data_IF_700371874305
#
_entry.id   IF_700371874305
#
_cell.length_a   1.000
_cell.length_b   1.000
_cell.length_c   1.000
_cell.angle_alpha   90.00
_cell.angle_beta   90.00
_cell.angle_gamma   90.00
#
_symmetry.space_group_name_H-M   'P 1'
#
loop_
_entity.id
_entity.type
_entity.pdbx_description
1 polymer ?
#
# COMPACT_ATOMS: atom_id res chain seq x y z
N UNK A 1 -8.83 18.13 4.96
CA UNK A 1 -7.63 17.74 4.48
C UNK A 1 -6.70 19.10 4.27
N UNK A 2 -7.17 19.89 3.37
CA UNK A 2 -6.92 20.98 2.57
C UNK A 2 -6.23 22.53 3.71
N UNK A 3 -7.20 22.44 5.02
CA UNK A 3 -6.88 23.35 6.15
C UNK A 3 -5.26 22.75 6.55
N UNK A 4 -5.40 21.32 7.00
CA UNK A 4 -4.29 21.05 7.89
C UNK A 4 -3.47 21.12 6.81
N UNK A 5 -3.12 20.98 5.58
CA UNK A 5 -1.97 21.35 4.48
C UNK A 5 -1.65 22.48 4.61
N UNK A 6 -2.50 23.57 4.63
CA UNK A 6 -1.89 24.91 4.98
C UNK A 6 -1.63 25.26 5.72
N UNK A 7 -1.56 24.96 7.01
CA UNK A 7 -1.32 24.57 8.27
C UNK A 7 0.18 23.92 8.48
N UNK A 8 0.71 23.07 7.76
CA UNK A 8 2.12 22.27 7.84
C UNK A 8 2.53 23.59 6.59
N UNK A 9 2.07 24.25 5.58
CA UNK A 9 3.29 24.69 4.65
C UNK A 9 3.33 26.55 5.49
N UNK A 10 2.84 26.76 6.35
CA UNK A 10 2.69 27.99 6.88
C UNK A 10 3.69 27.51 7.70
N UNK A 11 3.34 26.85 8.17
CA UNK A 11 4.80 25.89 9.84
C UNK A 11 5.75 26.21 9.18
N UNK A 12 6.22 25.33 7.56
CA UNK A 12 7.84 25.18 7.19
C UNK A 12 7.93 26.26 6.54
N UNK A 13 7.28 27.10 5.57
CA UNK A 13 7.21 28.19 5.45
C UNK A 13 8.00 29.43 6.65
N UNK A 14 7.93 29.22 7.32
CA UNK A 14 8.14 29.77 8.64
C UNK A 14 9.59 29.69 9.37
N UNK A 15 10.07 28.45 8.44
CA UNK A 15 11.76 28.11 8.78
C UNK A 15 11.32 27.02 10.58
N UNK A 16 10.29 26.59 11.04
CA UNK A 16 9.99 26.20 12.00
C UNK A 16 10.10 24.60 11.73
N UNK A 17 9.67 23.89 10.62
CA UNK A 17 10.08 22.27 10.27
C UNK A 17 10.74 22.32 8.89
N UNK A 18 11.68 21.51 9.52
CA UNK A 18 13.08 21.29 8.49
C UNK A 18 12.77 19.87 8.08
N UNK A 19 12.90 19.86 6.57
CA UNK A 19 12.26 18.51 5.39
C UNK A 19 13.48 17.71 6.64
N UNK A 20 12.93 16.85 5.74
CA UNK A 20 13.91 15.00 6.11
C UNK A 20 14.81 15.06 5.28
N UNK A 21 16.16 14.96 5.67
CA UNK A 21 17.50 15.14 4.69
C UNK A 21 17.34 14.50 3.00
N UNK A 22 16.83 13.17 3.17
CA UNK A 22 16.31 12.88 1.96
C UNK A 22 15.27 13.48 1.16
N UNK A 23 14.49 14.05 1.58
CA UNK A 23 13.05 14.82 1.32
C UNK A 23 13.22 16.68 0.55
N UNK A 24 14.19 16.84 1.46
CA UNK A 24 14.62 18.29 1.44
C UNK A 24 14.70 18.54 -0.28
N UNK A 25 15.18 17.90 -0.94
CA UNK A 25 15.62 18.11 -2.35
C UNK A 25 14.03 18.32 -3.40
N UNK A 26 12.95 17.47 -2.60
CA UNK A 26 11.94 17.30 -3.49
C UNK A 26 10.40 18.16 -2.85
N UNK A 27 11.47 19.24 -1.55
CA UNK A 27 10.39 20.15 -1.09
C UNK A 27 9.00 19.11 -0.13
N UNK A 28 9.16 18.13 -0.01
CA UNK A 28 8.34 17.11 0.38
C UNK A 28 8.29 17.02 1.74
N UNK A 29 7.52 17.28 2.58
CA UNK A 29 6.92 17.55 4.13
C UNK A 29 6.15 16.26 4.29
N UNK A 30 5.17 16.28 3.50
CA UNK A 30 4.25 15.31 3.55
C UNK A 30 3.34 14.50 2.40
N UNK A 31 2.97 13.71 2.65
CA UNK A 31 1.79 12.93 1.51
C UNK A 31 0.66 12.80 2.39
N UNK A 32 -0.81 13.35 1.82
CA UNK A 32 -1.86 13.08 1.40
C UNK A 32 -3.34 12.82 1.03
N UNK A 33 -3.59 11.62 1.05
CA UNK A 33 -4.89 11.06 0.60
C UNK A 33 -6.25 11.14 1.09
N UNK A 34 -7.09 11.29 0.87
CA UNK A 34 -8.38 11.31 1.83
C UNK A 34 -8.34 11.38 3.37
N UNK A 35 -7.99 10.35 4.23
CA UNK A 35 -7.98 10.47 5.29
C UNK A 35 -6.23 9.68 6.13
N UNK A 36 -5.64 9.61 4.72
CA UNK A 36 -3.76 8.66 4.63
C UNK A 36 -3.38 10.10 4.87
N UNK A 37 -2.85 10.16 6.11
CA UNK A 37 -1.60 11.05 6.03
C UNK A 37 -0.07 10.45 6.49
N UNK A 38 0.84 11.06 5.75
CA UNK A 38 2.36 10.46 5.75
C UNK A 38 3.07 11.70 5.96
N UNK A 39 3.74 11.73 6.95
CA UNK A 39 4.26 12.73 7.12
C UNK A 39 5.95 12.64 7.55
N UNK A 40 7.09 13.62 6.37
CA UNK A 40 8.65 13.77 6.83
C UNK A 40 9.27 14.87 7.48
N UNK A 41 9.81 14.51 8.64
CA UNK A 41 10.36 15.48 8.95
C UNK A 41 11.62 14.73 9.61
N UNK A 42 12.68 16.06 9.64
CA UNK A 42 14.00 15.70 10.27
C UNK A 42 14.20 15.24 11.59
N UNK A 43 14.04 13.97 12.20
CA UNK A 43 14.59 13.68 13.62
C UNK A 43 15.78 14.55 14.18
N UNK A 44 15.40 15.59 14.96
CA UNK A 44 16.84 16.33 15.44
C UNK A 44 16.22 16.29 17.05
N UNK A 45 17.24 15.93 18.09
CA UNK A 45 17.28 15.99 19.90
C UNK A 45 16.80 17.31 20.14
N UNK A 46 16.71 18.36 19.65
CA UNK A 46 16.26 19.12 19.62
C UNK A 46 14.60 19.76 18.76
N UNK A 47 14.20 19.06 18.12
CA UNK A 47 12.76 18.42 17.71
C UNK A 47 11.76 19.83 18.07
N UNK A 48 12.64 20.75 16.93
CA UNK A 48 11.69 22.23 16.61
C UNK A 48 10.32 21.44 15.28
N UNK A 49 10.73 20.77 14.57
CA UNK A 49 9.83 20.06 13.60
C UNK A 49 8.83 19.11 14.29
N UNK A 50 9.25 18.25 15.60
CA UNK A 50 7.89 17.57 15.85
C UNK A 50 7.12 18.13 16.83
N UNK A 51 7.50 19.17 17.63
CA UNK A 51 6.72 19.98 18.18
C UNK A 51 6.12 20.99 17.35
N UNK A 52 6.15 21.73 16.15
CA UNK A 52 5.49 22.06 15.51
C UNK A 52 4.53 21.52 14.66
N UNK A 53 4.64 20.33 14.66
CA UNK A 53 3.86 19.04 14.14
C UNK A 53 3.13 18.51 14.91
N UNK A 54 3.23 18.54 16.26
CA UNK A 54 2.17 18.62 17.06
C UNK A 54 1.15 19.97 17.57
N UNK A 55 2.07 20.82 17.62
CA UNK A 55 1.16 22.16 17.73
C UNK A 55 0.26 22.29 16.56
N UNK A 56 0.11 21.90 15.06
CA UNK A 56 -0.59 21.78 13.64
C UNK A 56 -1.97 20.92 14.27
N UNK A 57 -1.38 19.66 14.67
CA UNK A 57 -2.43 18.63 15.02
C UNK A 57 -3.49 19.21 16.00
N UNK A 58 -2.97 19.81 17.58
CA UNK A 58 -3.90 20.56 18.03
C UNK A 58 -4.52 21.84 17.32
N UNK A 59 -4.11 22.50 16.73
CA UNK A 59 -4.50 23.72 15.89
C UNK A 59 -5.53 23.00 14.89
N UNK A 60 -5.57 22.14 14.30
CA UNK A 60 -6.30 21.37 13.34
C UNK A 60 -7.39 21.31 14.14
N UNK A 61 -7.09 20.26 15.18
CA UNK A 61 -8.37 19.77 15.85
C UNK A 61 -8.98 20.43 16.64
N UNK A 62 -8.26 21.86 17.26
CA UNK A 62 -9.72 23.07 17.82
C UNK A 62 -9.98 23.31 16.55
N UNK A 63 -9.71 23.44 15.49
CA UNK A 63 -10.73 24.17 14.28
C UNK A 63 -11.59 22.98 13.60
N UNK A 64 -11.20 21.13 13.40
CA UNK A 64 -12.08 20.95 12.55
C UNK A 64 -12.54 19.64 13.36
N UNK A 65 -12.16 19.60 14.78
CA UNK A 65 -12.89 18.53 15.58
C UNK A 65 -12.92 17.15 15.62
N UNK A 66 -11.54 17.19 14.52
CA UNK A 66 -11.00 15.60 14.36
C UNK A 66 -9.48 15.63 14.89
N UNK A 67 -9.75 14.53 15.82
CA UNK A 67 -8.54 14.02 16.43
C UNK A 67 -7.48 12.58 15.77
N UNK A 68 -6.84 12.67 15.96
CA UNK A 68 -5.68 11.50 15.47
C UNK A 68 -6.21 10.57 16.12
N UNK A 69 -6.20 9.31 15.27
CA UNK A 69 -6.67 7.39 15.86
C UNK A 69 -5.02 7.17 15.93
N UNK A 70 -5.09 7.49 17.32
CA UNK A 70 -3.74 6.78 18.22
C UNK A 70 -3.64 5.01 17.94
N UNK A 71 -4.58 4.11 17.55
CA UNK A 71 -4.56 3.54 16.86
C UNK A 71 -4.07 2.82 15.50
N UNK A 72 -3.98 3.74 15.09
CA UNK A 72 -3.60 3.55 13.66
C UNK A 72 -2.28 4.76 13.36
N UNK A 73 -2.40 5.43 14.25
CA UNK A 73 -1.10 6.20 13.86
C UNK A 73 0.54 5.90 14.42
N UNK A 74 1.38 5.28 13.46
CA UNK A 74 2.55 5.04 13.99
C UNK A 74 3.64 6.07 13.49
N UNK A 75 4.90 5.93 14.41
CA UNK A 75 6.21 7.08 13.88
C UNK A 75 7.21 5.92 13.50
N UNK A 76 8.40 6.05 13.03
CA UNK A 76 9.12 5.32 12.72
C UNK A 76 10.49 6.58 12.79
N UNK A 77 11.72 6.33 13.44
CA UNK A 77 12.77 7.26 13.79
C UNK A 77 14.46 6.62 14.21
N UNK A 78 15.03 6.84 13.20
CA UNK A 78 16.59 6.36 13.73
C UNK A 78 16.80 6.83 14.92
N UNK A 79 17.19 6.42 15.77
CA UNK A 79 17.84 6.65 17.46
C UNK A 79 16.96 6.47 18.79
N UNK A 80 17.22 5.93 19.65
CA UNK A 80 16.22 5.81 20.91
C UNK A 80 16.34 6.89 21.67
N UNK A 81 17.23 7.54 21.69
CA UNK A 81 16.95 9.29 22.33
C UNK A 81 15.63 9.66 21.95
N UNK A 82 15.13 9.87 20.81
CA UNK A 82 14.71 10.44 19.65
C UNK A 82 13.26 10.13 19.72
N UNK A 83 13.39 8.54 19.84
CA UNK A 83 12.33 7.78 19.54
C UNK A 83 11.55 7.77 21.06
N UNK A 84 11.88 7.95 22.21
CA UNK A 84 11.53 8.00 23.64
C UNK A 84 10.81 9.53 23.43
N UNK A 85 11.46 10.82 23.15
CA UNK A 85 10.88 11.63 22.63
C UNK A 85 9.59 12.21 21.88
N UNK A 86 9.30 11.59 21.40
CA UNK A 86 8.46 11.28 19.94
C UNK A 86 7.33 10.51 20.81
N UNK A 87 7.49 9.62 21.52
CA UNK A 87 6.86 8.85 22.01
C UNK A 87 5.83 9.49 23.08
N UNK A 88 6.94 10.31 23.93
CA UNK A 88 6.28 10.93 24.97
C UNK A 88 5.44 12.35 24.47
N UNK A 89 5.30 12.54 23.02
CA UNK A 89 5.67 14.14 22.36
C UNK A 89 3.74 13.58 22.31
N UNK A 90 3.82 12.92 21.40
CA UNK A 90 2.59 12.16 20.72
C UNK A 90 1.83 11.54 21.28
N UNK A 91 2.56 10.31 21.99
CA UNK A 91 1.58 9.27 22.34
C UNK A 91 1.40 8.44 21.42
N UNK A 92 2.25 7.94 20.25
CA UNK A 92 2.33 7.38 19.42
C UNK A 92 2.87 6.14 19.34
N UNK A 93 2.93 4.84 19.02
CA UNK A 93 3.47 3.45 18.89
C UNK A 93 4.80 3.45 18.17
N UNK A 94 5.47 3.26 18.11
CA UNK A 94 6.88 2.63 17.51
C UNK A 94 6.27 1.85 16.40
N UNK A 95 6.21 1.95 14.64
CA UNK A 95 5.80 1.69 14.05
C UNK A 95 6.81 1.01 13.19
N UNK A 96 6.85 -0.51 12.42
CA UNK A 96 7.88 -1.37 11.96
C UNK A 96 7.58 -0.82 10.40
N UNK A 97 9.36 -0.86 10.21
CA UNK A 97 9.24 -0.62 8.51
C UNK A 97 9.51 -1.64 7.82
N UNK A 98 8.65 -2.10 6.36
CA UNK A 98 8.02 -0.66 5.68
C UNK A 98 7.14 -0.34 5.95
N UNK A 99 6.64 0.72 6.36
CA UNK A 99 5.40 1.54 6.62
C UNK A 99 4.60 1.29 5.16
N UNK A 100 3.12 0.84 5.62
CA UNK A 100 2.13 0.85 4.43
C UNK A 100 1.41 1.35 4.27
N UNK A 101 0.85 2.68 2.88
CA UNK A 101 0.49 3.66 2.72
C UNK A 101 -0.38 3.52 1.27
N UNK A 102 -1.71 3.16 1.40
CA UNK A 102 -2.18 3.69 0.30
C UNK A 102 -2.69 1.86 0.04
N UNK A 103 -2.52 0.93 1.17
CA UNK A 103 -2.46 -0.65 0.63
C UNK A 103 -1.35 -1.46 0.20
N UNK A 104 -0.34 -0.59 0.01
CA UNK A 104 0.94 -0.84 -0.48
C UNK A 104 2.22 -0.54 0.06
N UNK A 105 3.42 -1.42 0.23
CA UNK A 105 4.64 -0.97 1.71
C UNK A 105 5.50 0.03 0.89
N UNK A 106 5.71 1.33 1.49
CA UNK A 106 6.81 1.97 1.14
C UNK A 106 8.05 1.23 1.63
N UNK A 107 8.76 0.69 0.22
CA UNK A 107 10.23 0.17 0.21
C UNK A 107 10.96 1.09 -0.54
N UNK A 108 12.20 1.07 0.13
CA UNK A 108 13.55 2.26 -0.56
C UNK A 108 14.44 1.17 -1.44
N UNK A 109 13.95 -0.11 -1.43
CA UNK A 109 14.82 -1.22 -2.58
C UNK A 109 14.30 -1.64 -3.26
N UNK A 110 14.57 -2.97 -4.12
CA UNK A 110 13.70 -3.59 -4.95
C UNK A 110 12.76 -4.11 -3.84
N UNK A 111 11.75 -4.52 -4.95
CA UNK A 111 10.43 -5.39 -3.90
C UNK A 111 10.71 -7.04 -3.94
N UNK A 112 11.29 -7.55 -2.80
CA UNK A 112 11.22 -8.44 -2.84
C UNK A 112 9.87 -9.07 -2.26
N UNK A 113 9.98 -11.31 -2.70
CA UNK A 113 8.61 -12.08 -2.87
C UNK A 113 7.99 -11.40 -1.24
N UNK A 114 8.52 -11.19 -0.13
CA UNK A 114 8.09 -10.99 0.85
C UNK A 114 7.47 -9.88 1.35
N UNK A 115 7.88 -9.22 0.26
CA UNK A 115 7.22 -7.60 0.87
C UNK A 115 5.68 -7.83 -0.26
N UNK A 116 5.86 -8.67 -1.04
CA UNK A 116 4.41 -8.81 -2.21
C UNK A 116 3.36 -9.94 -1.18
N UNK A 117 3.80 -10.67 0.03
CA UNK A 117 3.08 -11.80 0.89
C UNK A 117 1.45 -11.27 1.06
N UNK A 118 1.41 -9.77 1.55
CA UNK A 118 -0.06 -8.88 1.67
C UNK A 118 -0.70 -9.06 -0.01
N UNK A 119 -0.31 -9.01 -0.90
CA UNK A 119 -0.76 -8.77 -2.06
C UNK A 119 -1.50 -10.26 -2.72
N UNK A 120 -0.45 -11.49 -2.61
CA UNK A 120 -1.02 -12.80 -2.66
C UNK A 120 -1.69 -12.85 -1.41
N UNK A 121 -1.58 -12.77 -0.51
CA UNK A 121 -2.82 -13.30 0.55
C UNK A 121 -4.07 -12.68 0.37
N UNK A 122 -4.30 -10.87 -0.05
CA UNK A 122 -5.25 -10.44 -0.21
C UNK A 122 -5.76 -11.35 -1.41
N UNK A 123 -5.46 -11.56 -2.78
CA UNK A 123 -5.86 -12.01 -3.81
C UNK A 123 -6.50 -13.51 -3.30
N UNK A 124 -5.85 -14.35 -2.33
CA UNK A 124 -5.97 -15.84 -1.78
C UNK A 124 -7.09 -15.56 -1.10
N UNK A 125 -7.85 -14.58 0.00
CA UNK A 125 -8.31 -14.52 0.94
C UNK A 125 -10.09 -13.93 -0.10
N UNK A 126 -10.17 -12.92 -1.20
CA UNK A 126 -10.91 -12.63 -1.82
C UNK A 126 -11.43 -13.66 -3.04
N UNK A 127 -10.73 -14.78 -3.65
CA UNK A 127 -10.63 -15.83 -4.42
C UNK A 127 -11.33 -16.88 -3.49
N UNK A 128 -11.20 -17.01 -2.18
CA UNK A 128 -11.71 -17.85 -1.06
C UNK A 128 -13.05 -17.69 -0.78
N UNK A 129 -12.63 -16.29 -0.44
CA UNK A 129 -14.11 -15.82 -0.10
C UNK A 129 -15.62 -15.79 -1.27
N UNK A 130 -14.85 -16.12 -2.85
CA UNK A 130 -15.74 -16.06 -3.08
C UNK A 130 -16.18 -17.98 -3.82
N UNK A 131 -15.39 -18.33 -3.89
CA UNK A 131 -15.11 -20.34 -3.74
C UNK A 131 -16.71 -20.52 -2.83
N UNK A 132 -17.00 -20.16 -1.73
CA UNK A 132 -18.29 -20.47 -1.06
C UNK A 132 -19.45 -20.03 -1.93
N UNK A 133 -19.21 -19.10 -2.85
CA UNK A 133 -20.58 -18.82 -3.69
C UNK A 133 -21.17 -19.51 -4.96
N UNK A 134 -20.67 -20.74 -4.99
CA UNK A 134 -20.80 -21.61 -6.41
C UNK A 134 -21.29 -20.87 -7.48
N UNK A 135 -20.00 -20.28 -8.40
CA UNK A 135 -20.03 -19.55 -9.43
C UNK A 135 -19.79 -20.04 -10.89
N UNK A 136 -20.64 -19.32 -11.09
CA UNK A 136 -20.53 -20.43 -12.74
C UNK A 136 -18.93 -20.31 -13.43
N UNK A 137 -18.43 -21.09 -14.40
CA UNK A 137 -17.09 -20.58 -15.08
C UNK A 137 -17.14 -19.38 -15.95
N UNK A 138 -18.34 -18.45 -16.15
CA UNK A 138 -18.32 -17.23 -16.71
C UNK A 138 -18.17 -16.45 -15.49
N UNK A 139 -18.73 -16.57 -14.53
CA UNK A 139 -18.98 -15.77 -13.41
C UNK A 139 -17.42 -15.41 -12.48
N UNK A 140 -16.91 -16.45 -12.83
CA UNK A 140 -15.28 -16.72 -12.39
C UNK A 140 -14.45 -15.99 -13.03
N UNK A 141 -14.29 -16.22 -14.31
CA UNK A 141 -13.99 -15.63 -15.26
C UNK A 141 -14.20 -14.06 -15.16
N UNK A 142 -15.49 -13.32 -14.86
CA UNK A 142 -15.58 -11.71 -15.31
C UNK A 142 -14.68 -11.32 -13.58
N UNK A 143 -14.95 -12.13 -12.59
CA UNK A 143 -14.53 -11.68 -11.50
C UNK A 143 -12.56 -11.56 -11.52
N UNK A 144 -12.21 -12.49 -12.22
CA UNK A 144 -10.92 -12.25 -12.25
C UNK A 144 -10.50 -11.15 -13.18
N UNK A 145 -11.01 -11.21 -14.26
CA UNK A 145 -10.55 -9.83 -14.98
C UNK A 145 -11.44 -8.61 -14.63
N UNK A 146 -12.45 -8.47 -13.72
CA UNK A 146 -12.70 -6.71 -13.03
C UNK A 146 -11.56 -6.56 -12.06
N UNK A 147 -11.80 -7.61 -10.87
CA UNK A 147 -11.31 -7.45 -9.79
C UNK A 147 -9.92 -7.61 -9.49
N UNK A 148 -10.00 -8.91 -10.10
CA UNK A 148 -8.22 -9.50 -9.47
C UNK A 148 -7.04 -8.80 -10.60
N UNK A 149 -7.67 -8.96 -11.44
CA UNK A 149 -6.47 -8.28 -12.38
C UNK A 149 -6.31 -6.38 -11.83
N UNK A 150 -7.31 -5.59 -11.45
CA UNK A 150 -7.64 -4.43 -11.52
C UNK A 150 -6.28 -4.03 -9.90
N UNK A 151 -6.33 -5.17 -9.09
CA UNK A 151 -5.50 -5.55 -7.82
C UNK A 151 -4.05 -5.25 -8.57
N UNK A 152 -3.76 -6.45 -9.12
CA UNK A 152 -2.63 -6.43 -9.86
C UNK A 152 -2.06 -5.44 -10.95
N UNK A 153 -2.67 -4.61 -11.23
CA UNK A 153 -2.45 -3.66 -12.13
C UNK A 153 -2.17 -2.45 -11.02
N UNK A 154 -2.87 -2.08 -10.33
CA UNK A 154 -2.54 -1.55 -9.37
C UNK A 154 -0.94 -1.30 -8.86
N UNK A 155 -0.77 -2.64 -8.00
CA UNK A 155 0.29 -3.03 -7.45
C UNK A 155 1.86 -2.64 -8.80
N UNK A 156 1.70 -3.51 -9.83
CA UNK A 156 2.43 -3.28 -10.82
C UNK A 156 2.54 -2.19 -11.20
N UNK A 157 1.90 -0.90 -11.49
CA UNK A 157 1.89 0.50 -11.58
C UNK A 157 2.89 1.41 -10.67
N UNK A 158 2.74 0.88 -9.47
CA UNK A 158 3.66 1.18 -8.56
C UNK A 158 4.99 0.32 -8.62
N UNK A 159 5.21 -0.76 -8.69
CA UNK A 159 6.30 -1.13 -8.26
C UNK A 159 6.55 -2.85 -9.49
N UNK A 160 7.94 -3.10 -10.06
CA UNK A 160 7.92 -3.59 -10.81
C UNK A 160 7.96 -5.24 -9.78
N UNK A 161 6.90 -6.24 -10.30
CA UNK A 161 6.57 -7.41 -9.61
C UNK A 161 7.86 -8.30 -9.73
N UNK A 162 8.30 -9.18 -8.65
CA UNK A 162 8.54 -10.42 -8.77
C UNK A 162 8.44 -11.17 -9.40
N UNK A 163 9.00 -12.29 -10.65
CA UNK A 163 8.36 -13.13 -11.65
C UNK A 163 8.20 -14.21 -10.73
N UNK A 164 8.59 -14.37 -9.00
CA UNK A 164 7.91 -15.69 -8.96
C UNK A 164 6.81 -15.61 -8.14
N UNK A 165 6.49 -13.79 -7.73
CA UNK A 165 5.18 -13.81 -7.43
C UNK A 165 4.21 -13.48 -8.26
N UNK A 166 4.57 -13.02 -9.43
CA UNK A 166 3.69 -13.76 -10.61
C UNK A 166 3.33 -14.59 -11.15
N UNK A 167 4.16 -15.60 -11.12
CA UNK A 167 3.88 -17.51 -10.72
C UNK A 167 2.70 -17.82 -10.08
N UNK A 168 3.15 -17.10 -8.50
CA UNK A 168 2.21 -17.70 -7.43
C UNK A 168 0.93 -17.20 -7.76
N UNK A 169 0.23 -15.61 -8.43
CA UNK A 169 -0.65 -15.61 -8.42
C UNK A 169 -1.13 -16.28 -9.51
N UNK A 170 -0.76 -16.41 -10.58
CA UNK A 170 -1.42 -16.64 -11.90
C UNK A 170 -1.34 -17.98 -11.64
N UNK A 171 -0.45 -19.34 -10.68
CA UNK A 171 -1.35 -20.42 -9.93
C UNK A 171 -2.72 -20.91 -9.48
N UNK A 172 -2.82 -19.49 -8.59
CA UNK A 172 -4.02 -18.92 -7.70
C UNK A 172 -5.18 -18.48 -8.87
N UNK A 173 -5.12 -18.09 -9.84
CA UNK A 173 -5.51 -17.23 -10.95
C UNK A 173 -6.50 -18.98 -11.46
N UNK A 174 -5.52 -19.45 -12.13
CA UNK A 174 -5.51 -20.99 -12.81
C UNK A 174 -6.51 -21.63 -12.09
N UNK A 175 -6.07 -21.85 -10.54
CA UNK A 175 -6.66 -22.40 -9.82
C UNK A 175 -8.09 -21.90 -9.28
N UNK A 176 -8.37 -20.89 -9.51
CA UNK A 176 -9.74 -20.37 -9.20
C UNK A 176 -10.65 -20.65 -10.74
N UNK A 177 -10.09 -20.36 -11.71
CA UNK A 177 -11.17 -20.35 -13.14
C UNK A 177 -11.43 -21.64 -13.67
N UNK A 178 -10.80 -22.93 -13.29
CA UNK A 178 -10.88 -24.37 -13.68
C UNK A 178 -11.78 -24.57 -12.65
N UNK A 179 -11.01 -24.44 -11.15
CA UNK A 179 -11.96 -25.66 -10.09
C UNK A 179 -12.70 -24.94 -8.88
N UNK A 180 -12.67 -23.69 -9.20
CA UNK A 180 -13.12 -22.53 -8.27
C UNK A 180 -12.84 -22.35 -6.42
N UNK A 181 -11.54 -23.24 -6.35
CA UNK A 181 -11.24 -22.99 -5.23
C UNK A 181 -9.69 -22.85 -5.03
N UNK A 182 -8.79 -22.09 -4.18
CA UNK A 182 -7.26 -22.71 -4.03
C UNK A 182 -6.64 -23.75 -4.02
N UNK A 183 -5.55 -23.92 -4.51
CA UNK A 183 -4.51 -24.85 -4.44
C UNK A 183 -5.19 -26.35 -4.52
N UNK A 184 -5.95 -26.31 -5.47
CA UNK A 184 -6.57 -27.28 -6.58
C UNK A 184 -5.38 -28.03 -7.12
N UNK A 185 -3.85 -28.86 -6.96
CA UNK A 185 -3.31 -29.16 -8.18
C UNK A 185 -4.12 -30.50 -9.34
N UNK A 186 -5.30 -30.15 -9.96
CA UNK A 186 -5.97 -30.52 -11.26
C UNK A 186 -5.07 -29.59 -12.06
N UNK A 187 -4.75 -30.36 -13.48
CA UNK A 187 -4.16 -29.66 -14.40
C UNK A 187 -5.37 -28.95 -15.04
N UNK A 188 -5.04 -27.43 -15.27
CA UNK A 188 -5.53 -26.58 -16.01
C UNK A 188 -5.93 -27.33 -17.60
N UNK A 189 -6.95 -27.32 -18.09
CA UNK A 189 -7.97 -27.86 -19.29
C UNK A 189 -7.05 -26.73 -20.37
N UNK A 190 -6.81 -25.75 -20.04
CA UNK A 190 -5.67 -24.64 -21.10
C UNK A 190 -4.41 -24.51 -20.42
N UNK A 191 -3.55 -24.32 -21.30
CA UNK A 191 -2.62 -23.30 -20.20
C UNK A 191 -2.54 -22.26 -20.62
N UNK A 192 -2.11 -21.29 -19.22
CA UNK A 192 -2.34 -20.32 -19.15
C UNK A 192 -1.84 -18.91 -20.18
N UNK A 193 -0.74 -19.36 -20.42
CA UNK A 193 -0.60 -18.19 -21.69
C UNK A 193 -1.47 -18.50 -22.62
N UNK A 194 -1.83 -19.16 -23.10
CA UNK A 194 -2.96 -19.72 -24.17
C UNK A 194 -4.33 -18.24 -23.59
N UNK A 195 -4.62 -18.70 -22.24
CA UNK A 195 -6.10 -18.13 -22.29
C UNK A 195 -5.02 -16.18 -21.96
N UNK A 196 -4.29 -16.07 -21.85
CA UNK A 196 -4.11 -14.53 -22.10
C UNK A 196 -3.97 -14.06 -23.22
N UNK A 197 -4.23 -14.82 -23.89
CA UNK A 197 -3.93 -14.45 -25.85
C UNK A 197 -5.59 -13.92 -25.98
N UNK A 198 -5.94 -12.41 -26.54
CA UNK A 198 -6.71 -11.70 -27.45
C UNK A 198 -7.60 -13.08 -27.56
N UNK A 199 -8.66 -12.64 -27.73
CA UNK A 199 -10.15 -13.29 -28.18
C UNK A 199 -10.12 -13.53 -29.53
N UNK A 200 -9.20 -12.97 -30.27
CA UNK A 200 -8.97 -12.92 -31.94
C UNK A 200 -7.79 -13.99 -32.08
N UNK A 201 -7.31 -14.60 -31.18
CA UNK A 201 -6.40 -14.95 -31.07
C UNK A 201 -7.21 -16.67 -30.05
N UNK A 202 -8.36 -16.43 -29.97
CA UNK A 202 -8.99 -17.55 -29.26
C UNK A 202 -8.83 -18.02 -27.55
N UNK A 203 -7.86 -16.32 -27.20
CA UNK A 203 -7.61 -16.90 -26.04
C UNK A 203 -8.88 -16.13 -24.83
N UNK A 204 -8.68 -15.71 -23.52
CA UNK A 204 -9.70 -15.03 -23.12
C UNK A 204 -9.41 -13.39 -22.71
N UNK A 205 -8.14 -12.55 -23.58
CA UNK A 205 -7.82 -11.11 -23.41
C UNK A 205 -7.43 -11.04 -22.01
N UNK A 206 -6.50 -11.79 -20.61
CA UNK A 206 -6.33 -11.50 -19.79
C UNK A 206 -5.17 -10.72 -20.15
N UNK A 207 -4.61 -9.53 -19.38
CA UNK A 207 -3.21 -9.53 -19.09
C UNK A 207 -2.07 -10.16 -18.77
N UNK A 208 -1.29 -10.58 -19.54
CA UNK A 208 0.17 -11.37 -19.19
C UNK A 208 0.67 -11.29 -18.09
N UNK A 209 1.11 -11.73 -16.67
CA UNK A 209 1.60 -10.68 -15.29
C UNK A 209 3.02 -10.89 -15.82
N UNK A 210 3.53 -11.70 -17.17
CA UNK A 210 5.03 -11.37 -17.43
C UNK A 210 4.78 -10.20 -18.55
N UNK A 211 4.03 -9.52 -18.98
CA UNK A 211 4.25 -8.67 -19.96
C UNK A 211 3.90 -7.05 -18.82
N UNK A 212 3.89 -7.30 -17.47
CA UNK A 212 3.36 -6.09 -16.59
C UNK A 212 4.86 -5.91 -15.97
#
# INVERSE_FOLDING_TARGET
MEVFSRILVKASSNGRCSHHPRCAKLDLAYLCFADDLLLFCQGDLQSKSSSVIKESFDSFSALSWLSERLTKTNFSVLGEDTKHYVENLFGFKEGTLPIKFLGVPLISTRLTARDCRSLIDKITNMVESWTSKRLSYAGRLQLIKLVLFSIQVYWSSIFILPKEVCKIIDQILISFLWHGAVGISKAAKVAWNVVCLPREEGGLSFLDSNLL
#
